data_IF_905121988164
#
_entry.id   IF_905121988164
#
_cell.length_a   1.000
_cell.length_b   1.000
_cell.length_c   1.000
_cell.angle_alpha   90.00
_cell.angle_beta   90.00
_cell.angle_gamma   90.00
#
_symmetry.space_group_name_H-M   'P 1'
#
loop_
_entity.id
_entity.type
_entity.pdbx_description
1 polymer ?
#
# COMPACT_ATOMS: atom_id res chain seq x y z
N UNK A 1 -18.43 6.94 -45.36
CA UNK A 1 -18.78 6.72 -44.27
C UNK A 1 -18.16 6.22 -43.17
N UNK A 2 -16.98 7.35 -42.68
CA UNK A 2 -15.96 7.35 -41.59
C UNK A 2 -16.38 7.19 -40.27
N UNK A 3 -15.98 6.34 -39.64
CA UNK A 3 -16.62 6.61 -38.55
C UNK A 3 -15.75 6.97 -37.43
N UNK A 4 -16.55 8.00 -36.76
CA UNK A 4 -15.40 8.97 -35.52
C UNK A 4 -14.68 8.48 -34.77
N UNK A 5 -13.19 8.59 -34.32
CA UNK A 5 -12.63 8.13 -33.79
C UNK A 5 -13.43 8.33 -32.65
N UNK A 6 -13.91 6.96 -31.55
CA UNK A 6 -14.00 6.52 -30.48
C UNK A 6 -13.18 7.54 -29.42
N UNK A 7 -13.74 8.49 -28.41
CA UNK A 7 -13.01 8.78 -27.76
C UNK A 7 -12.39 8.52 -26.36
N UNK A 8 -11.18 8.88 -25.91
CA UNK A 8 -10.08 7.87 -25.38
C UNK A 8 -11.33 7.45 -24.08
N UNK A 9 -11.58 6.01 -23.44
CA UNK A 9 -12.22 5.64 -22.42
C UNK A 9 -11.56 5.70 -21.27
N UNK A 10 -11.64 7.06 -20.35
CA UNK A 10 -10.93 7.33 -19.62
C UNK A 10 -11.50 6.77 -18.33
N UNK A 11 -10.27 5.46 -17.94
CA UNK A 11 -10.64 5.07 -16.76
C UNK A 11 -11.39 5.01 -15.58
N UNK A 12 -12.35 4.27 -15.20
CA UNK A 12 -12.58 5.35 -13.85
C UNK A 12 -12.47 5.77 -13.13
N UNK A 13 -12.28 7.12 -12.43
CA UNK A 13 -11.32 7.78 -11.34
C UNK A 13 -11.68 6.58 -10.57
N UNK A 14 -11.03 5.88 -9.74
CA UNK A 14 -11.18 5.52 -8.75
C UNK A 14 -10.23 6.08 -7.29
N UNK A 15 -11.07 6.20 -6.02
CA UNK A 15 -9.93 6.62 -4.70
C UNK A 15 -10.33 5.86 -3.87
N UNK A 16 -9.47 6.00 -2.84
CA UNK A 16 -9.12 5.17 -1.61
C UNK A 16 -9.55 5.89 -0.80
N UNK A 17 -10.25 5.92 0.55
CA UNK A 17 -10.61 6.94 1.30
C UNK A 17 -10.36 5.96 2.93
N UNK A 18 -10.85 6.33 3.81
CA UNK A 18 -10.56 6.01 4.88
C UNK A 18 -11.42 6.87 6.27
N UNK A 19 -12.63 6.65 6.37
CA UNK A 19 -13.67 7.33 6.90
C UNK A 19 -13.53 7.69 8.45
N UNK A 20 -12.23 7.54 9.27
CA UNK A 20 -11.83 7.44 10.13
C UNK A 20 -11.95 6.37 11.15
N UNK A 21 -11.99 5.65 10.34
CA UNK A 21 -12.05 3.97 11.29
C UNK A 21 -10.95 3.08 10.94
N UNK A 22 -12.12 1.21 11.13
CA UNK A 22 -10.65 0.59 10.67
C UNK A 22 -10.52 0.19 9.12
N UNK A 23 -11.59 0.94 9.00
CA UNK A 23 -12.29 0.31 7.23
C UNK A 23 -11.12 1.18 6.30
N UNK A 24 -10.83 0.33 5.26
CA UNK A 24 -10.79 1.52 3.69
C UNK A 24 -12.61 1.53 2.80
N UNK A 25 -12.44 2.19 2.31
CA UNK A 25 -13.31 2.33 1.12
C UNK A 25 -12.98 2.75 -0.25
N UNK A 26 -13.50 1.97 -1.43
CA UNK A 26 -13.12 2.59 -2.59
C UNK A 26 -14.09 3.05 -3.18
N UNK A 27 -13.86 3.90 -3.21
CA UNK A 27 -15.24 4.99 -4.58
C UNK A 27 -14.77 4.73 -6.10
N UNK A 28 -16.00 4.50 -6.66
CA UNK A 28 -15.47 4.54 -8.23
C UNK A 28 -16.10 5.99 -9.00
N UNK A 29 -15.93 6.87 -9.32
CA UNK A 29 -16.47 7.85 -10.36
C UNK A 29 -17.53 7.70 -11.33
N UNK A 30 -18.67 7.50 -11.69
CA UNK A 30 -19.60 7.50 -12.87
C UNK A 30 -19.83 8.82 -13.08
N UNK A 31 -19.75 9.30 -13.95
CA UNK A 31 -20.14 11.17 -14.23
C UNK A 31 -19.66 11.71 -13.53
N UNK A 32 -20.83 12.49 -12.29
CA UNK A 32 -20.97 13.35 -11.34
C UNK A 32 -21.16 12.47 -10.14
N UNK A 33 -21.27 11.21 -9.97
CA UNK A 33 -21.63 10.32 -9.14
C UNK A 33 -20.27 9.12 -8.59
N UNK A 34 -20.34 9.05 -7.37
CA UNK A 34 -19.46 8.19 -6.86
C UNK A 34 -19.92 7.16 -5.89
N UNK A 35 -19.31 6.18 -6.29
CA UNK A 35 -20.18 4.88 -5.80
C UNK A 35 -19.35 3.92 -4.81
N UNK A 36 -19.72 3.89 -3.71
CA UNK A 36 -18.18 2.59 -2.99
C UNK A 36 -18.69 1.39 -3.48
N UNK A 37 -17.51 0.78 -4.15
CA UNK A 37 -17.41 -0.06 -4.82
C UNK A 37 -16.61 -1.10 -4.20
N UNK A 38 -16.03 -1.19 -3.11
CA UNK A 38 -14.77 -1.87 -2.74
C UNK A 38 -14.88 -1.16 -0.49
N UNK A 39 -14.59 -2.47 0.09
CA UNK A 39 -14.09 -2.31 1.49
C UNK A 39 -13.24 -2.88 1.49
N UNK A 40 -12.58 -2.48 2.28
CA UNK A 40 -11.23 -3.23 2.75
C UNK A 40 -11.17 -3.58 4.55
N UNK A 41 -11.48 -4.69 5.04
CA UNK A 41 -11.77 -4.51 6.77
C UNK A 41 -10.85 -5.21 7.62
N UNK A 42 -9.50 -5.31 7.15
CA UNK A 42 -8.76 -6.23 8.12
C UNK A 42 -7.85 -5.75 9.06
N UNK A 43 -7.96 -4.21 9.17
CA UNK A 43 -6.84 -3.83 10.45
C UNK A 43 -8.02 -3.46 11.32
N UNK A 44 -7.95 -3.92 12.93
CA UNK A 44 -8.22 -4.05 13.95
C UNK A 44 -7.86 -2.34 14.76
N UNK A 45 -7.68 -2.13 14.16
CA UNK A 45 -7.50 -0.59 14.62
C UNK A 45 -7.43 1.01 13.28
N UNK A 46 -7.52 1.98 13.79
CA UNK A 46 -7.82 2.84 12.90
C UNK A 46 -7.10 2.69 11.82
N UNK A 47 -7.58 3.18 10.23
CA UNK A 47 -6.25 3.21 9.37
C UNK A 47 -5.97 4.72 9.20
N UNK A 48 -4.84 4.97 8.89
CA UNK A 48 -3.72 6.28 9.15
C UNK A 48 -2.62 6.66 7.93
N UNK A 49 -2.77 5.56 7.42
CA UNK A 49 -2.01 5.53 6.08
C UNK A 49 -2.56 4.50 4.88
N UNK A 50 -2.67 5.30 4.20
CA UNK A 50 -3.51 4.82 2.50
C UNK A 50 -2.18 5.51 1.67
N UNK A 51 -1.74 4.28 0.29
CA UNK A 51 -1.00 4.56 -0.75
C UNK A 51 -1.53 3.78 -1.59
N UNK A 52 -1.81 4.39 -2.69
CA UNK A 52 -2.03 3.47 -4.24
C UNK A 52 -0.86 3.52 -5.28
N UNK A 53 -0.52 2.79 -5.70
CA UNK A 53 0.86 2.39 -6.31
C UNK A 53 -0.07 2.13 -7.80
N UNK A 54 0.29 3.39 -8.68
CA UNK A 54 -0.65 2.95 -10.19
C UNK A 54 -0.54 2.24 -10.76
N UNK A 55 0.90 1.42 -11.04
CA UNK A 55 1.52 0.40 -11.87
C UNK A 55 0.74 -1.01 -12.26
N UNK A 56 1.08 -1.23 -10.56
CA UNK A 56 0.69 -2.64 -10.09
C UNK A 56 -0.61 -2.69 -9.16
N UNK A 57 -1.39 -1.68 -9.36
CA UNK A 57 -2.80 -1.82 -8.83
C UNK A 57 -2.97 -2.67 -7.43
N UNK A 58 -1.96 -1.91 -6.57
CA UNK A 58 -1.80 -2.23 -5.15
C UNK A 58 -1.70 -1.39 -4.20
N UNK A 59 -3.16 -1.25 -3.05
CA UNK A 59 -2.70 0.07 -2.21
C UNK A 59 -2.11 -0.72 -1.03
N UNK A 60 -1.53 0.19 -0.16
CA UNK A 60 -0.82 -0.61 0.98
C UNK A 60 -1.43 0.44 1.80
N UNK A 61 -1.72 -0.07 3.25
CA UNK A 61 -2.19 0.29 4.43
C UNK A 61 -2.10 0.40 5.86
N UNK A 62 -1.75 0.95 6.76
CA UNK A 62 -1.09 0.85 7.90
C UNK A 62 -1.83 1.78 8.87
N UNK A 63 -2.24 0.46 10.64
CA UNK A 63 -3.07 1.10 11.19
C UNK A 63 -2.60 1.57 12.31
N UNK A 64 -3.39 1.71 13.73
CA UNK A 64 -3.14 1.94 15.14
C UNK A 64 -3.07 0.44 14.93
N UNK A 65 -3.57 -0.66 14.94
CA UNK A 65 -3.31 -1.74 15.12
C UNK A 65 -2.29 -2.19 14.98
N UNK A 66 -0.81 -1.52 14.30
CA UNK A 66 0.64 -1.71 14.18
C UNK A 66 0.90 -3.06 12.80
N UNK A 67 0.06 -2.80 12.21
CA UNK A 67 -0.27 -3.66 10.95
C UNK A 67 0.23 -3.06 9.76
N UNK A 68 0.55 -3.44 8.74
CA UNK A 68 0.01 -2.86 7.15
C UNK A 68 -0.02 -4.01 6.29
N UNK A 69 -0.74 -3.74 5.19
CA UNK A 69 -1.39 -4.74 4.46
C UNK A 69 -1.06 -4.29 3.16
N UNK A 70 -0.99 -5.21 2.56
CA UNK A 70 -0.49 -4.92 1.34
C UNK A 70 -1.67 -5.20 0.50
N UNK A 71 -3.01 -4.84 -0.44
CA UNK A 71 -4.02 -5.36 -1.23
C UNK A 71 -3.86 -5.28 -2.64
N UNK A 72 -4.29 -6.50 -2.90
CA UNK A 72 -3.99 -7.05 -4.21
C UNK A 72 -4.74 -7.17 -5.05
N UNK A 73 -5.71 -6.71 -6.17
CA UNK A 73 -7.33 -7.23 -6.97
C UNK A 73 -6.74 -8.36 -7.48
N UNK A 74 -7.44 -9.69 -6.92
CA UNK A 74 -7.94 -11.08 -7.61
C UNK A 74 -9.00 -10.82 -8.67
N UNK A 75 -9.50 -10.69 -9.12
CA UNK A 75 -10.73 -10.53 -9.72
C UNK A 75 -11.55 -9.06 -9.72
N UNK A 76 -12.64 -9.52 -9.26
CA UNK A 76 -13.27 -8.45 -8.49
C UNK A 76 -12.88 -8.23 -6.33
N UNK A 77 -12.28 -8.82 -6.06
CA UNK A 77 -11.76 -8.69 -4.58
C UNK A 77 -10.97 -8.41 -4.50
N UNK A 78 -10.64 -7.62 -3.41
CA UNK A 78 -9.17 -7.21 -3.05
C UNK A 78 -8.88 -8.29 -1.72
N UNK A 79 -7.65 -8.59 -1.81
CA UNK A 79 -7.30 -9.88 -0.73
C UNK A 79 -5.83 -8.89 -0.01
N UNK A 80 -6.15 -8.95 1.08
CA UNK A 80 -4.74 -8.44 1.93
C UNK A 80 -3.66 -9.47 2.06
N UNK A 81 -2.45 -8.62 2.14
CA UNK A 81 -1.25 -9.41 2.56
C UNK A 81 -0.69 -8.73 3.77
N UNK A 82 -0.97 -9.90 4.80
CA UNK A 82 -0.15 -9.00 6.12
C UNK A 82 1.43 -8.72 6.06
N UNK A 83 1.94 -7.52 6.48
CA UNK A 83 3.44 -6.82 6.60
C UNK A 83 3.79 -7.19 7.52
N UNK A 84 4.31 -7.86 8.08
CA UNK A 84 5.12 -7.67 9.78
C UNK A 84 6.13 -6.91 9.67
N UNK A 85 5.74 -5.66 10.24
CA UNK A 85 6.72 -4.16 10.25
C UNK A 85 7.52 -4.09 10.96
N UNK A 86 7.31 -5.31 12.54
CA UNK A 86 8.35 -5.07 13.30
C UNK A 86 8.54 -3.74 14.17
N UNK A 87 7.28 -3.00 14.48
CA UNK A 87 7.14 -2.11 15.58
C UNK A 87 6.15 -2.64 16.75
N UNK A 88 6.54 -1.43 17.30
CA UNK A 88 5.49 -1.60 19.22
C UNK A 88 4.93 -0.21 19.39
N UNK A 89 4.69 0.54 18.27
CA UNK A 89 4.07 1.07 18.26
C UNK A 89 3.00 1.38 17.07
N UNK A 90 1.87 2.72 17.09
CA UNK A 90 1.05 2.80 15.92
C UNK A 90 2.02 3.12 14.64
N UNK A 91 1.92 2.31 13.30
CA UNK A 91 2.20 2.85 12.11
C UNK A 91 1.56 4.19 11.49
N UNK A 92 2.29 5.51 11.23
CA UNK A 92 1.29 6.44 11.03
C UNK A 92 1.33 6.81 9.95
N UNK A 93 1.91 6.50 8.91
CA UNK A 93 1.69 6.63 7.28
C UNK A 93 2.70 5.69 6.36
N UNK A 94 2.01 5.57 5.46
CA UNK A 94 2.74 5.17 4.16
C UNK A 94 2.92 4.97 3.39
N UNK A 95 4.17 5.21 2.48
CA UNK A 95 4.54 5.40 1.34
C UNK A 95 5.30 4.78 0.16
N UNK A 96 4.83 4.29 -0.83
CA UNK A 96 5.45 3.91 -1.90
C UNK A 96 6.59 4.14 -2.30
N UNK A 97 7.53 3.63 -2.78
CA UNK A 97 8.34 3.94 -3.23
C UNK A 97 7.86 4.34 -5.12
N UNK A 98 8.71 5.20 -5.80
CA UNK A 98 8.31 5.54 -6.88
C UNK A 98 8.02 4.41 -8.18
N UNK A 99 9.21 3.42 -7.67
CA UNK A 99 9.03 1.98 -8.64
C UNK A 99 8.56 1.26 -7.97
N UNK A 100 7.73 1.69 -7.01
CA UNK A 100 6.94 0.08 -6.05
C UNK A 100 7.30 -1.51 -6.41
N UNK A 101 8.81 -1.27 -5.99
CA UNK A 101 9.16 -2.62 -5.50
C UNK A 101 9.28 -2.41 -4.12
N UNK A 102 9.20 -1.62 -2.62
CA UNK A 102 9.20 -1.33 -1.84
C UNK A 102 8.38 -0.14 -1.98
N UNK A 103 8.25 -0.03 0.05
CA UNK A 103 7.80 1.04 0.53
C UNK A 103 8.02 1.33 2.13
N UNK A 104 7.69 2.62 2.18
CA UNK A 104 8.24 3.08 3.78
C UNK A 104 7.30 3.39 4.76
N UNK A 105 7.13 2.63 6.36
CA UNK A 105 5.99 3.09 6.99
C UNK A 105 6.96 3.84 8.21
N UNK A 106 6.55 4.81 8.08
CA UNK A 106 6.56 5.32 9.29
C UNK A 106 5.89 5.20 11.05
N UNK A 107 6.73 5.50 11.90
CA UNK A 107 5.53 4.66 13.08
C UNK A 107 6.59 5.53 14.35
N UNK A 108 5.32 5.76 15.24
CA UNK A 108 5.88 5.74 17.09
C UNK A 108 6.40 5.73 17.08
N UNK A 109 7.18 4.13 17.08
CA UNK A 109 7.96 2.94 17.97
C UNK A 109 9.83 4.14 16.96
N UNK A 110 9.69 5.03 16.35
CA UNK A 110 10.84 6.25 16.29
C UNK A 110 11.64 5.14 15.40
N UNK A 111 11.18 4.28 14.81
CA UNK A 111 11.69 3.92 13.62
C UNK A 111 10.96 3.71 11.98
N UNK A 112 11.47 3.76 11.09
CA UNK A 112 11.32 3.44 9.46
C UNK A 112 10.97 2.54 9.47
N UNK A 113 10.05 1.60 8.63
CA UNK A 113 10.09 0.26 8.49
C UNK A 113 9.96 0.50 6.83
N UNK A 114 11.27 -0.01 6.32
CA UNK A 114 11.48 -0.03 4.19
C UNK A 114 11.00 -1.67 4.22
N UNK A 115 10.38 -1.57 3.46
CA UNK A 115 9.70 -3.13 3.19
C UNK A 115 9.38 -3.42 1.70
N UNK A 116 10.06 -4.83 1.39
CA UNK A 116 10.44 -5.07 0.55
C UNK A 116 9.03 -6.41 -0.08
N UNK A 117 8.98 -7.06 -1.28
CA UNK A 117 8.84 -7.95 -1.76
C UNK A 117 9.88 -9.36 -1.70
N UNK A 118 9.65 -10.07 -1.34
CA UNK A 118 10.70 -11.33 -1.26
C UNK A 118 9.82 -12.31 -2.29
N UNK A 119 10.26 -12.37 -3.48
CA UNK A 119 9.82 -12.97 -4.57
C UNK A 119 9.27 -14.35 -4.01
N UNK A 120 10.81 -15.12 -3.79
CA UNK A 120 11.12 -16.65 -3.48
C UNK A 120 10.37 -17.08 -2.30
N UNK A 121 9.91 -15.92 -1.26
CA UNK A 121 9.02 -16.63 -0.17
C UNK A 121 7.48 -16.13 -0.53
N UNK A 122 6.88 -14.91 -0.98
CA UNK A 122 6.04 -14.85 -1.75
C UNK A 122 5.16 -14.19 -0.45
N UNK A 123 5.94 -13.13 -0.50
CA UNK A 123 5.58 -12.26 0.99
C UNK A 123 6.48 -10.70 1.31
N UNK A 124 5.94 -9.93 2.02
CA UNK A 124 6.89 -8.64 2.11
C UNK A 124 7.24 -8.87 3.39
N UNK A 125 8.35 -7.81 3.69
CA UNK A 125 9.66 -8.42 4.53
C UNK A 125 9.76 -6.91 5.06
N UNK A 126 10.69 -6.70 6.34
CA UNK A 126 11.26 -5.10 6.29
C UNK A 126 12.43 -5.39 6.27
N UNK A 127 12.94 -4.55 5.30
CA UNK A 127 14.91 -4.64 5.25
C UNK A 127 15.11 -4.14 6.26
N UNK A 128 16.29 -5.39 6.68
CA UNK A 128 17.27 -5.09 7.85
C UNK A 128 17.71 -3.71 7.13
N UNK A 129 17.98 -2.48 7.85
CA UNK A 129 19.05 -1.66 8.20
C UNK A 129 20.14 -2.47 8.16
N UNK A 130 20.76 -2.17 7.10
CA UNK A 130 22.58 -2.78 7.68
C UNK A 130 22.82 -1.84 8.55
N UNK A 131 22.90 -2.42 9.81
CA UNK A 131 23.27 -1.89 11.20
C UNK A 131 24.80 -1.87 10.76
N UNK A 132 25.45 -0.60 11.38
CA UNK A 132 26.97 0.00 11.07
C UNK A 132 27.85 -0.93 10.84
N UNK A 133 28.76 -1.21 9.91
CA UNK A 133 29.71 -2.44 9.62
C UNK A 133 30.69 -0.81 9.39
N UNK A 134 31.58 -1.13 10.41
CA UNK A 134 32.59 -0.55 10.94
C UNK A 134 33.35 -1.56 10.03
N UNK A 135 34.59 -0.75 9.17
CA UNK A 135 35.73 -1.50 8.39
C UNK A 135 35.76 -2.63 8.22
N UNK A 136 35.92 -3.15 6.71
CA UNK A 136 37.26 -2.92 6.49
C UNK A 136 37.22 -2.89 4.97
N UNK A 137 37.90 -2.37 4.16
CA UNK A 137 38.32 -2.24 2.82
C UNK A 137 39.13 -3.56 2.73
N UNK A 138 38.94 -4.21 2.36
CA UNK A 138 39.67 -5.93 1.84
C UNK A 138 40.22 -5.25 0.11
N UNK A 139 41.32 -4.60 -0.12
CA UNK A 139 42.13 -5.36 -1.74
C UNK A 139 41.96 -6.59 -1.28
N UNK A 140 41.84 -7.08 -2.87
CA UNK A 140 42.06 -8.42 -3.51
C UNK A 140 41.47 -8.44 -4.93
#
# INVERSE_FOLDING_TARGET
>A
MERAPQSPSISPAEIAICPNNHEVHIYEKSGAKWTKVHELKEHNGQVTGIDWAPESNRIVTCGTDRNAYVWTLKGRTWKPTLVILRINRAARCVRWAPNENKFAVGSGSRVISICYFEQENDWWVPGRGRSGLVGTWGQD
#
